data_IF_561145684545
#
_entry.id   IF_561145684545
#
_cell.length_a   1.000
_cell.length_b   1.000
_cell.length_c   1.000
_cell.angle_alpha   90.00
_cell.angle_beta   90.00
_cell.angle_gamma   90.00
#
_symmetry.space_group_name_H-M   'P 1'
#
loop_
_entity.id
_entity.type
_entity.pdbx_description
1 polymer ?
#
# COMPACT_ATOMS: atom_id res chain seq x y z
N UNK A 1 32.55 5.23 0.30
CA UNK A 1 30.92 4.91 0.07
C UNK A 1 30.17 6.40 -0.39
N UNK A 2 29.47 7.00 -1.19
CA UNK A 2 29.36 8.19 -1.42
C UNK A 2 27.72 7.83 -0.71
N UNK A 3 26.69 8.39 0.25
CA UNK A 3 26.34 8.98 1.20
C UNK A 3 24.60 8.38 0.15
N UNK A 4 23.68 7.77 0.31
CA UNK A 4 22.39 7.34 -0.22
C UNK A 4 22.11 8.86 -0.21
N UNK A 5 21.18 9.56 -1.04
CA UNK A 5 20.66 10.56 -2.06
C UNK A 5 19.23 10.87 -1.59
N UNK A 6 18.86 10.35 -0.58
CA UNK A 6 17.07 10.37 -0.67
C UNK A 6 16.25 11.17 -0.89
N UNK A 7 15.47 10.61 -2.04
CA UNK A 7 14.26 11.62 -2.67
C UNK A 7 12.99 11.56 -2.98
N UNK A 8 12.25 12.10 -4.10
CA UNK A 8 11.24 11.88 -4.46
C UNK A 8 10.92 11.68 -5.86
N UNK A 9 10.25 10.88 -6.27
CA UNK A 9 9.82 11.00 -7.68
C UNK A 9 8.47 11.19 -8.02
N UNK A 10 8.16 12.72 -8.47
CA UNK A 10 6.78 13.10 -8.86
C UNK A 10 6.40 12.78 -9.70
N UNK A 11 5.09 12.57 -10.24
CA UNK A 11 4.69 12.10 -11.74
C UNK A 11 3.12 12.55 -11.28
N UNK A 12 2.85 13.55 -11.89
CA UNK A 12 1.57 14.36 -12.47
C UNK A 12 1.35 13.47 -13.63
N UNK A 13 -0.19 13.19 -14.15
CA UNK A 13 -0.85 12.66 -14.69
C UNK A 13 -1.42 13.28 -14.94
N UNK A 14 -2.51 13.24 -16.20
CA UNK A 14 -3.35 13.77 -17.00
C UNK A 14 -3.83 12.30 -17.66
N UNK A 15 -4.95 11.55 -16.98
CA UNK A 15 -5.96 10.61 -17.14
C UNK A 15 -6.32 10.52 -18.47
N UNK A 16 -6.58 11.34 -19.45
CA UNK A 16 -6.89 11.25 -20.58
C UNK A 16 -8.30 10.24 -21.06
N UNK A 17 -8.43 9.95 -21.96
CA UNK A 17 -9.42 9.01 -21.95
C UNK A 17 -9.67 7.56 -21.17
N UNK A 18 -8.74 7.26 -20.05
CA UNK A 18 -9.06 6.00 -19.93
C UNK A 18 -9.92 6.26 -18.25
N UNK A 19 -10.69 5.17 -18.19
CA UNK A 19 -12.14 5.18 -17.08
C UNK A 19 -11.47 5.43 -15.75
N UNK A 20 -12.21 5.53 -14.72
CA UNK A 20 -11.10 5.76 -13.34
C UNK A 20 -10.59 4.07 -12.88
N UNK A 21 -11.67 3.34 -13.27
CA UNK A 21 -11.25 1.80 -13.35
C UNK A 21 -10.37 1.10 -14.03
N UNK A 22 -9.82 1.55 -15.38
CA UNK A 22 -9.04 0.94 -16.04
C UNK A 22 -7.63 1.92 -15.63
N UNK A 23 -7.19 2.81 -15.59
CA UNK A 23 -6.46 3.69 -15.10
C UNK A 23 -5.93 2.90 -13.45
N UNK A 24 -7.07 2.58 -12.74
CA UNK A 24 -6.60 2.13 -11.62
C UNK A 24 -6.22 0.85 -11.29
N UNK A 25 -6.95 -0.27 -12.21
CA UNK A 25 -6.48 -1.52 -12.17
C UNK A 25 -5.10 -1.50 -13.12
N UNK A 26 -4.94 -0.70 -14.08
CA UNK A 26 -3.54 -0.85 -14.39
C UNK A 26 -2.12 -0.01 -14.06
N UNK A 27 -2.21 0.71 -13.10
CA UNK A 27 -1.25 1.71 -12.04
C UNK A 27 -1.29 0.86 -11.08
N UNK A 28 -2.41 0.30 -10.35
CA UNK A 28 -2.31 0.00 -8.95
C UNK A 28 -1.83 -1.85 -9.02
N UNK A 29 -2.41 -2.54 -9.95
CA UNK A 29 -2.37 -3.85 -9.80
C UNK A 29 -0.96 -4.53 -11.15
N UNK A 30 -0.17 -3.18 -11.84
CA UNK A 30 0.49 -4.00 -12.63
C UNK A 30 1.89 -2.39 -12.62
N UNK A 31 1.73 -1.36 -12.84
CA UNK A 31 2.41 -0.44 -13.46
C UNK A 31 3.17 -0.02 -12.34
N UNK A 32 2.55 0.29 -11.01
CA UNK A 32 3.09 0.26 -9.45
C UNK A 32 4.16 -0.45 -9.46
N UNK A 33 3.06 -2.02 -8.79
CA UNK A 33 3.63 -3.13 -8.63
C UNK A 33 5.48 -3.34 -8.80
N UNK A 34 5.42 -2.98 -10.42
CA UNK A 34 6.94 -4.00 -11.09
C UNK A 34 7.85 -2.46 -10.55
N UNK A 35 7.57 -1.34 -10.18
CA UNK A 35 8.73 -0.40 -9.88
C UNK A 35 8.91 -0.93 -7.74
N UNK A 36 7.32 -1.00 -7.23
CA UNK A 36 7.88 -1.40 -5.75
C UNK A 36 8.15 -2.00 -5.47
N UNK A 37 8.18 -3.28 -6.38
CA UNK A 37 9.35 -4.40 -6.00
C UNK A 37 10.99 -4.05 -6.01
N UNK A 38 11.38 -2.51 -6.72
CA UNK A 38 12.62 -2.41 -6.54
C UNK A 38 13.11 -1.92 -4.90
N UNK A 39 14.04 -2.22 -4.38
CA UNK A 39 14.43 -2.04 -2.74
C UNK A 39 14.82 -0.38 -2.38
N UNK A 40 15.33 0.12 -3.78
CA UNK A 40 14.53 1.30 -3.04
C UNK A 40 13.66 2.47 -3.54
N UNK A 41 12.72 1.44 -4.18
CA UNK A 41 11.11 2.07 -3.83
C UNK A 41 10.61 2.02 -2.34
N UNK A 42 10.54 3.39 -1.40
CA UNK A 42 10.67 2.74 0.28
C UNK A 42 8.97 2.86 0.09
N UNK A 43 8.49 3.71 -0.55
CA UNK A 43 6.56 3.56 -0.66
C UNK A 43 6.55 4.64 -1.67
N UNK A 44 4.58 4.29 -2.05
CA UNK A 44 4.06 5.07 -3.06
C UNK A 44 2.87 5.73 -2.36
N UNK A 45 2.49 7.03 -3.21
CA UNK A 45 0.90 6.92 -2.94
C UNK A 45 0.53 7.43 -4.18
N UNK A 46 -1.24 7.55 -4.77
CA UNK A 46 -1.63 7.95 -5.51
C UNK A 46 -2.31 9.26 -4.77
N UNK A 47 -2.94 10.22 -5.87
CA UNK A 47 -3.97 11.22 -5.53
C UNK A 47 -4.62 11.71 -6.68
N UNK A 48 -6.07 12.31 -6.00
CA UNK A 48 -6.47 12.79 -7.47
C UNK A 48 -6.43 14.66 -6.78
N UNK A 49 -6.31 15.17 -8.04
CA UNK A 49 -6.69 16.25 -7.70
C UNK A 49 -7.80 17.13 -7.32
N UNK A 50 -7.86 17.98 -6.22
CA UNK A 50 -8.67 18.75 -6.07
C UNK A 50 -8.99 20.32 -6.81
N UNK A 51 -9.72 20.59 -7.66
CA UNK A 51 -9.52 21.70 -9.05
C UNK A 51 -9.87 22.93 -7.78
N UNK A 52 -10.42 22.89 -6.91
CA UNK A 52 -11.07 24.52 -6.47
C UNK A 52 -11.50 23.69 -5.06
N UNK A 53 -10.18 24.30 -4.02
CA UNK A 53 -10.41 24.47 -2.71
C UNK A 53 -10.86 25.59 -2.32
N UNK A 54 -12.21 25.94 -1.36
CA UNK A 54 -12.89 26.99 -1.28
C UNK A 54 -12.23 28.03 -0.25
N UNK A 55 -11.48 27.75 -0.08
CA UNK A 55 -10.35 28.06 1.57
C UNK A 55 -9.09 28.42 1.11
N UNK A 56 -8.38 28.19 -0.09
CA UNK A 56 -6.86 28.41 -0.63
C UNK A 56 -7.15 30.21 -1.08
N UNK A 57 -6.60 31.23 -0.20
CA UNK A 57 -6.42 33.01 -0.95
C UNK A 57 -5.36 32.54 -1.45
N UNK A 58 -5.35 33.52 -2.36
CA UNK A 58 -3.79 33.57 -3.31
C UNK A 58 -4.23 32.93 -4.60
N UNK A 59 -5.05 32.67 -5.59
CA UNK A 59 -5.27 32.13 -6.98
C UNK A 59 -4.42 30.70 -7.01
N UNK A 60 -5.12 29.97 -7.71
CA UNK A 60 -4.74 28.95 -8.45
C UNK A 60 -3.70 29.20 -9.74
N UNK A 61 -2.66 29.10 -9.94
CA UNK A 61 -2.15 29.40 -11.35
C UNK A 61 -2.92 28.29 -12.26
N UNK A 62 -4.12 28.30 -12.83
CA UNK A 62 -4.98 27.58 -13.76
C UNK A 62 -3.94 27.12 -15.19
N UNK A 63 -3.75 27.94 -15.36
CA UNK A 63 -2.61 28.15 -16.75
C UNK A 63 -2.41 26.91 -17.42
N UNK A 64 -2.47 25.73 -16.69
CA UNK A 64 -1.78 24.20 -17.38
C UNK A 64 -2.34 22.95 -16.58
N UNK A 65 -4.03 23.05 -16.14
CA UNK A 65 -4.57 21.46 -15.76
C UNK A 65 -4.40 21.14 -16.71
N UNK A 66 -3.04 20.60 -16.93
CA UNK A 66 -2.97 19.40 -17.71
C UNK A 66 -2.28 17.72 -16.51
N UNK A 67 -3.02 18.10 -15.15
CA UNK A 67 -2.77 16.67 -14.68
C UNK A 67 -3.39 16.53 -13.31
N UNK A 68 -4.87 15.49 -13.70
CA UNK A 68 -5.98 14.89 -12.65
C UNK A 68 -5.63 14.32 -11.64
N UNK A 69 -4.11 13.69 -11.51
CA UNK A 69 -3.68 12.40 -10.89
C UNK A 69 -2.47 12.77 -10.47
N UNK A 70 -1.90 12.22 -9.08
CA UNK A 70 -0.56 12.54 -8.80
C UNK A 70 -0.58 11.14 -8.54
N UNK A 71 0.76 10.84 -8.71
CA UNK A 71 1.72 8.94 -8.10
C UNK A 71 3.06 10.05 -7.73
N UNK A 72 3.38 9.77 -6.30
CA UNK A 72 4.61 9.84 -5.92
C UNK A 72 5.07 8.70 -4.85
N UNK A 73 6.34 8.35 -5.33
CA UNK A 73 7.38 7.79 -5.06
C UNK A 73 8.71 7.89 -4.02
N UNK A 74 8.73 7.56 -2.58
CA UNK A 74 9.76 8.07 -1.49
C UNK A 74 10.52 6.82 -2.22
N UNK A 75 11.63 7.52 -2.31
CA UNK A 75 13.03 6.91 -3.32
C UNK A 75 14.77 6.94 -1.97
N UNK A 76 15.24 5.95 -1.54
CA UNK A 76 16.30 5.45 -0.65
C UNK A 76 17.56 6.65 -1.26
N UNK A 77 17.72 6.18 -2.63
CA UNK A 77 18.88 6.75 -3.01
C UNK A 77 18.63 7.12 -4.73
N UNK A 78 18.17 8.36 -5.16
CA UNK A 78 17.96 9.17 -6.22
C UNK A 78 18.72 8.58 -7.65
N UNK A 79 20.47 7.70 -7.57
CA UNK A 79 21.16 7.55 -8.49
C UNK A 79 20.62 6.38 -8.47
N UNK A 80 19.83 5.68 -7.61
CA UNK A 80 19.42 4.02 -8.21
C UNK A 80 18.33 4.35 -9.33
N UNK A 81 17.90 5.61 -9.77
CA UNK A 81 16.61 5.88 -10.73
C UNK A 81 17.64 5.89 -12.37
N UNK A 82 18.86 6.13 -12.51
CA UNK A 82 20.04 6.41 -13.71
C UNK A 82 20.33 4.84 -14.12
N UNK A 83 20.41 4.24 -13.55
CA UNK A 83 20.89 2.70 -13.57
C UNK A 83 20.15 1.56 -14.16
N UNK A 84 20.98 0.82 -14.78
CA UNK A 84 20.70 0.04 -16.02
C UNK A 84 18.97 -0.90 -15.49
N UNK A 85 19.12 -1.60 -14.37
CA UNK A 85 17.56 -2.32 -13.74
C UNK A 85 16.28 -1.53 -14.02
N UNK A 86 16.70 -0.08 -13.57
CA UNK A 86 15.06 0.57 -13.52
C UNK A 86 14.90 1.46 -15.01
N UNK A 87 16.28 1.38 -15.73
CA UNK A 87 16.03 1.99 -16.97
C UNK A 87 15.22 0.58 -18.13
N UNK A 88 15.79 -0.21 -17.38
CA UNK A 88 15.55 -1.70 -18.10
C UNK A 88 14.06 -1.59 -18.39
N UNK A 89 13.70 -1.54 -16.86
CA UNK A 89 11.51 -1.26 -16.91
C UNK A 89 11.25 -0.27 -17.79
N UNK A 90 12.01 1.06 -17.83
CA UNK A 90 11.04 1.79 -18.87
C UNK A 90 11.51 1.74 -20.12
N UNK A 91 11.81 0.92 -20.47
CA UNK A 91 12.54 0.32 -21.77
C UNK A 91 10.85 0.10 -22.81
N UNK A 92 10.67 -0.03 -24.13
CA UNK A 92 9.37 -0.27 -24.50
C UNK A 92 9.78 -1.71 -24.63
N UNK A 93 10.60 -2.37 -25.14
CA UNK A 93 10.57 -3.91 -25.58
C UNK A 93 10.57 -4.64 -24.09
N UNK A 94 10.45 -4.41 -22.65
CA UNK A 94 10.07 -4.97 -21.54
C UNK A 94 8.80 -4.45 -20.96
N UNK A 95 7.85 -2.85 -21.62
CA UNK A 95 6.64 -3.24 -21.53
C UNK A 95 5.67 -4.03 -21.96
N UNK A 96 4.56 -4.51 -21.22
CA UNK A 96 3.62 -5.65 -21.73
C UNK A 96 2.83 -4.45 -22.97
N UNK A 97 1.86 -5.01 -23.41
CA UNK A 97 0.68 -4.76 -24.40
C UNK A 97 -0.07 -3.56 -23.81
N UNK A 98 -0.80 -4.15 -22.63
CA UNK A 98 -1.55 -2.92 -21.44
C UNK A 98 -0.69 -2.09 -21.52
N UNK A 99 1.12 -1.81 -21.09
CA UNK A 99 1.11 -0.68 -20.74
C UNK A 99 1.20 0.11 -21.78
N UNK A 100 1.59 -0.41 -23.10
CA UNK A 100 1.72 0.53 -24.20
C UNK A 100 0.05 1.11 -24.61
N UNK A 101 -0.33 0.44 -24.25
CA UNK A 101 -2.37 0.56 -24.57
C UNK A 101 -2.84 2.14 -23.26
N UNK A 102 -2.27 1.70 -22.19
CA UNK A 102 -2.52 2.68 -20.92
C UNK A 102 -1.73 3.80 -21.22
N UNK A 103 -0.45 3.86 -21.45
CA UNK A 103 0.31 5.19 -21.61
C UNK A 103 -0.31 5.84 -22.90
N UNK A 104 -0.42 5.19 -23.66
CA UNK A 104 -1.32 5.94 -25.04
C UNK A 104 -1.97 6.54 -24.69
N UNK A 105 -2.92 6.62 -23.94
CA UNK A 105 -4.52 7.76 -23.27
C UNK A 105 -4.45 8.33 -22.10
N UNK A 106 -3.42 8.42 -22.03
CA UNK A 106 -2.95 9.52 -20.72
C UNK A 106 -1.20 10.37 -20.80
N UNK A 107 -1.03 11.75 -20.22
CA UNK A 107 -0.03 12.05 -20.05
C UNK A 107 0.88 12.28 -19.07
N UNK A 108 1.79 11.77 -19.05
CA UNK A 108 2.45 11.78 -17.34
C UNK A 108 3.93 12.44 -17.95
N UNK A 109 4.38 13.35 -16.60
CA UNK A 109 5.41 13.83 -16.62
C UNK A 109 6.40 13.19 -15.19
N UNK A 110 7.94 12.64 -15.28
CA UNK A 110 8.26 12.62 -14.22
C UNK A 110 9.52 13.44 -13.92
N UNK A 111 9.17 14.22 -12.13
CA UNK A 111 10.27 15.08 -12.12
C UNK A 111 10.69 13.95 -10.82
N UNK A 112 11.94 14.52 -10.32
CA UNK A 112 13.13 14.47 -9.94
C UNK A 112 13.54 15.53 -8.70
N UNK A 113 13.24 14.73 -7.26
CA UNK A 113 13.56 15.63 -6.27
C UNK A 113 14.71 15.19 -4.99
N UNK A 114 15.70 15.74 -4.49
CA UNK A 114 16.04 15.76 -4.03
C UNK A 114 15.96 15.86 -2.24
N UNK A 115 15.54 14.99 -1.06
CA UNK A 115 14.78 15.24 0.15
C UNK A 115 16.02 16.23 0.65
N UNK A 116 15.71 17.12 1.35
CA UNK A 116 16.21 18.20 2.33
C UNK A 116 15.84 18.36 3.77
N UNK A 117 14.57 18.22 3.81
CA UNK A 117 13.83 18.08 5.46
C UNK A 117 13.02 17.83 5.56
N UNK A 118 12.67 16.92 6.67
CA UNK A 118 11.37 16.80 6.94
C UNK A 118 10.66 17.28 8.37
N UNK A 119 9.59 17.57 8.55
CA UNK A 119 9.13 17.87 9.87
C UNK A 119 8.10 17.51 10.42
N UNK A 120 7.55 17.07 11.40
CA UNK A 120 6.44 16.04 11.47
C UNK A 120 5.46 16.38 13.02
N UNK A 121 4.61 16.41 12.90
CA UNK A 121 3.81 16.40 14.32
C UNK A 121 3.92 15.93 15.38
N UNK A 122 3.51 16.14 16.74
CA UNK A 122 4.40 15.35 17.68
C UNK A 122 3.17 13.66 17.95
N UNK A 123 3.52 12.35 17.72
CA UNK A 123 3.12 11.32 17.94
C UNK A 123 2.70 10.87 16.28
N UNK A 124 2.85 11.68 15.40
CA UNK A 124 3.06 11.04 14.08
C UNK A 124 4.16 10.39 14.00
N UNK A 125 3.57 9.20 13.10
CA UNK A 125 4.67 7.31 13.26
C UNK A 125 5.92 7.49 12.46
N UNK A 126 7.00 7.89 12.91
CA UNK A 126 8.50 7.42 11.92
C UNK A 126 8.14 6.41 10.58
N UNK A 127 8.76 7.08 9.70
CA UNK A 127 8.18 6.04 8.36
C UNK A 127 6.87 6.76 7.71
N UNK A 128 6.19 7.32 8.21
CA UNK A 128 5.26 7.90 8.03
C UNK A 128 4.33 7.61 6.79
N UNK A 129 4.00 6.33 7.05
CA UNK A 129 2.94 5.85 5.94
C UNK A 129 1.32 5.91 6.54
N UNK A 130 0.70 6.62 5.77
CA UNK A 130 -0.53 7.13 5.86
C UNK A 130 -1.37 5.93 5.03
N UNK A 131 -2.33 5.30 5.88
CA UNK A 131 -2.73 3.47 5.69
C UNK A 131 -3.92 3.94 4.99
N UNK A 132 -4.65 3.39 4.09
CA UNK A 132 -5.87 3.09 3.29
C UNK A 132 -7.04 3.12 4.81
N UNK A 133 -6.62 2.17 5.67
CA UNK A 133 -7.68 3.09 6.43
C UNK A 133 -7.46 3.54 7.94
N UNK A 134 -6.28 4.12 7.53
CA UNK A 134 -6.60 5.96 8.73
C UNK A 134 -7.53 6.71 8.16
N UNK A 135 -7.91 7.32 9.02
CA UNK A 135 -8.67 8.32 9.19
C UNK A 135 -7.84 9.83 8.40
N UNK A 136 -6.54 10.04 9.01
CA UNK A 136 -5.82 10.57 8.20
C UNK A 136 -5.59 11.02 6.97
N UNK A 137 -5.63 9.35 6.43
CA UNK A 137 -5.92 9.17 4.81
C UNK A 137 -7.14 9.69 4.48
N UNK A 138 -8.21 9.01 4.63
CA UNK A 138 -9.31 9.16 4.27
C UNK A 138 -9.90 10.42 4.14
N UNK A 139 -9.92 11.13 5.88
CA UNK A 139 -9.74 13.01 5.34
C UNK A 139 -8.87 14.00 5.30
N UNK A 140 -7.47 12.95 4.49
CA UNK A 140 -6.61 13.92 4.73
C UNK A 140 -6.33 14.62 3.03
N UNK A 141 -5.65 15.78 3.15
CA UNK A 141 -5.24 16.86 1.85
C UNK A 141 -3.79 16.94 1.92
N UNK A 142 -3.31 16.99 0.54
CA UNK A 142 -1.97 17.31 0.53
C UNK A 142 -1.84 18.31 -0.74
N UNK A 143 -1.28 19.57 0.08
CA UNK A 143 -0.79 21.08 -0.97
C UNK A 143 0.79 20.59 -0.94
N UNK A 144 0.73 20.60 -2.23
CA UNK A 144 2.54 20.39 -2.69
C UNK A 144 2.52 21.71 -3.45
N UNK A 145 3.43 22.47 -2.87
CA UNK A 145 4.16 23.69 -3.43
C UNK A 145 5.14 24.08 -3.95
N UNK A 146 5.18 24.08 -5.70
CA UNK A 146 6.41 24.30 -6.06
C UNK A 146 6.85 26.10 -5.97
N UNK A 147 8.71 26.04 -6.13
CA UNK A 147 8.87 27.10 -5.50
C UNK A 147 10.35 27.70 -6.71
N UNK A 148 10.19 28.67 -7.55
CA UNK A 148 11.62 28.95 -8.20
C UNK A 148 12.15 30.05 -7.57
N UNK A 149 13.09 29.86 -7.15
CA UNK A 149 14.01 31.49 -6.98
C UNK A 149 14.18 32.41 -7.44
N UNK A 150 14.81 33.47 -7.73
CA UNK A 150 14.98 34.64 -8.27
C UNK A 150 16.07 34.36 -9.38
N UNK A 151 16.98 34.47 -8.82
CA UNK A 151 18.55 33.81 -9.18
C UNK A 151 18.98 32.74 -9.13
N UNK A 152 18.44 31.55 -8.28
CA UNK A 152 18.65 30.07 -8.32
C UNK A 152 20.40 29.98 -7.42
N UNK A 153 20.24 31.25 -7.04
CA UNK A 153 21.94 31.24 -6.10
C UNK A 153 22.11 30.53 -5.00
N UNK A 154 23.10 30.36 -4.65
CA UNK A 154 23.00 29.64 -3.14
C UNK A 154 22.78 30.60 -2.15
N UNK A 155 22.85 31.44 -2.12
CA UNK A 155 22.81 32.90 -1.37
C UNK A 155 20.95 32.92 -0.74
N UNK A 156 20.57 33.10 -2.70
CA UNK A 156 18.43 32.40 -2.51
C UNK A 156 18.09 31.46 -1.85
N UNK A 157 18.92 30.20 -2.16
CA UNK A 157 18.82 29.15 -1.24
C UNK A 157 18.78 29.11 0.10
N UNK A 158 20.08 29.68 1.05
CA UNK A 158 19.89 30.38 2.16
C UNK A 158 19.03 30.91 2.82
N UNK A 159 18.89 31.90 1.98
CA UNK A 159 17.29 32.40 2.82
C UNK A 159 16.23 32.36 2.49
N UNK A 160 16.16 31.27 1.25
CA UNK A 160 14.91 30.37 1.13
C UNK A 160 14.34 29.64 2.32
N UNK A 161 15.66 28.93 2.82
CA UNK A 161 15.71 27.91 3.57
C UNK A 161 15.39 28.80 5.32
N UNK A 162 16.11 29.32 5.37
CA UNK A 162 15.92 30.54 6.67
C UNK A 162 14.25 30.93 6.46
N UNK A 163 14.12 31.62 5.58
CA UNK A 163 12.33 32.25 5.61
C UNK A 163 11.76 30.80 5.69
N UNK A 164 12.10 30.15 5.46
CA UNK A 164 10.88 28.84 5.27
C UNK A 164 11.08 27.84 6.75
N UNK A 165 11.51 27.98 7.64
CA UNK A 165 11.99 27.82 8.67
C UNK A 165 11.48 28.32 9.87
N UNK A 166 12.08 29.37 9.88
CA UNK A 166 12.07 30.67 11.21
C UNK A 166 10.40 31.27 10.21
N UNK A 167 9.94 31.67 9.79
CA UNK A 167 8.74 32.67 8.92
C UNK A 167 7.79 31.53 8.63
N UNK A 168 8.18 30.92 7.73
CA UNK A 168 6.51 30.34 6.88
C UNK A 168 6.07 29.00 7.86
N UNK A 169 7.33 28.24 8.56
CA UNK A 169 6.76 26.37 9.06
C UNK A 169 6.66 26.66 10.22
N UNK A 170 6.56 27.57 11.50
CA UNK A 170 5.96 27.66 12.56
C UNK A 170 4.20 27.86 12.10
N UNK A 171 3.77 28.79 11.79
CA UNK A 171 2.50 29.30 11.77
C UNK A 171 1.63 27.49 10.64
N UNK A 172 2.23 27.49 9.68
CA UNK A 172 1.75 26.17 9.37
C UNK A 172 1.68 24.60 10.00
N UNK A 173 2.49 24.54 11.27
CA UNK A 173 2.24 24.14 11.86
C UNK A 173 1.30 24.05 13.23
N UNK A 174 0.84 25.12 13.46
CA UNK A 174 -0.02 25.56 14.15
C UNK A 174 -1.61 25.48 13.70
N UNK A 175 -1.85 25.27 12.02
CA UNK A 175 -2.90 24.69 11.43
C UNK A 175 -3.40 23.56 12.54
N UNK A 176 -4.75 23.45 12.71
CA UNK A 176 -5.48 22.07 13.23
C UNK A 176 -5.57 21.37 12.38
N UNK A 177 -4.88 19.77 12.61
CA UNK A 177 -4.80 18.92 11.99
C UNK A 177 -3.26 18.89 11.15
N UNK A 178 -2.20 19.85 11.07
CA UNK A 178 -1.15 18.97 10.41
C UNK A 178 -0.50 18.32 10.78
N UNK A 179 0.17 17.35 9.79
CA UNK A 179 0.63 15.88 9.68
C UNK A 179 2.36 16.21 9.63
N UNK A 180 2.74 16.80 8.56
CA UNK A 180 4.21 16.69 8.76
C UNK A 180 3.85 17.64 7.29
N UNK A 181 5.51 18.11 6.95
CA UNK A 181 5.88 19.28 6.10
C UNK A 181 7.03 18.35 5.41
N UNK A 182 7.43 18.28 4.09
CA UNK A 182 8.64 17.81 3.49
C UNK A 182 9.37 18.84 2.73
N UNK A 183 9.89 18.90 2.66
CA UNK A 183 11.03 19.50 1.65
C UNK A 183 12.01 19.22 0.83
N UNK A 184 12.01 19.45 -0.51
CA UNK A 184 12.70 18.26 -1.28
C UNK A 184 13.06 19.64 -2.37
N UNK A 185 14.32 19.78 -3.35
CA UNK A 185 14.85 20.85 -4.23
C UNK A 185 15.15 20.00 -5.48
N UNK A 186 14.88 20.30 -6.68
CA UNK A 186 15.26 19.50 -8.01
C UNK A 186 16.74 18.68 -7.64
N UNK A 187 16.36 17.47 -8.39
CA UNK A 187 17.59 16.14 -7.93
C UNK A 187 18.91 16.48 -8.90
N UNK A 188 20.40 16.17 -8.21
CA UNK A 188 21.47 15.61 -8.82
C UNK A 188 20.67 15.32 -9.99
N UNK A 189 20.25 14.29 -10.06
CA UNK A 189 19.62 13.58 -11.59
C UNK A 189 19.22 14.00 -12.55
N UNK A 190 18.85 14.73 -12.29
CA UNK A 190 17.88 15.82 -13.13
C UNK A 190 18.94 16.73 -14.04
N UNK A 191 19.37 16.25 -15.14
CA UNK A 191 20.21 16.77 -16.12
C UNK A 191 20.40 18.37 -16.78
N UNK A 192 18.72 18.90 -16.65
CA UNK A 192 18.60 20.13 -17.08
C UNK A 192 18.34 21.40 -15.72
N UNK A 193 18.68 20.55 -14.74
CA UNK A 193 18.26 21.30 -13.39
C UNK A 193 19.47 22.95 -13.11
N UNK A 194 20.53 23.29 -13.95
CA UNK A 194 21.02 24.62 -12.79
C UNK A 194 20.44 25.81 -12.97
N UNK A 195 19.77 25.84 -14.23
CA UNK A 195 19.35 27.43 -14.64
C UNK A 195 17.61 27.37 -14.03
N UNK A 196 17.18 26.22 -13.81
CA UNK A 196 15.49 25.92 -13.29
C UNK A 196 15.78 25.18 -12.03
N UNK A 197 16.29 25.75 -11.31
CA UNK A 197 16.21 25.29 -9.85
C UNK A 197 14.85 25.14 -9.02
N UNK A 198 13.79 24.32 -8.81
CA UNK A 198 12.69 24.22 -8.06
C UNK A 198 13.02 23.54 -6.69
N UNK A 199 12.36 24.41 -5.47
CA UNK A 199 11.80 23.45 -4.30
C UNK A 199 10.84 23.32 -4.50
N UNK A 200 10.28 22.15 -3.93
CA UNK A 200 9.07 21.39 -3.59
C UNK A 200 8.90 21.41 -2.33
N UNK A 201 7.69 21.78 -1.58
CA UNK A 201 7.39 21.42 -0.40
C UNK A 201 5.97 20.72 -0.57
N UNK A 202 5.88 19.75 0.28
CA UNK A 202 4.85 18.84 0.35
C UNK A 202 3.78 18.92 1.88
N UNK A 203 2.69 19.38 1.72
CA UNK A 203 2.33 19.73 3.16
C UNK A 203 0.84 18.86 3.28
N UNK A 204 1.25 18.15 4.50
CA UNK A 204 0.09 17.00 4.69
C UNK A 204 -0.68 17.51 6.11
N UNK A 205 -2.10 17.72 6.21
CA UNK A 205 -2.76 17.67 7.14
C UNK A 205 -4.11 16.38 6.89
N UNK A 206 -4.49 16.42 8.09
CA UNK A 206 -5.61 15.45 8.26
C UNK A 206 -6.96 15.57 7.98
N UNK A 207 -7.06 16.92 7.81
CA UNK A 207 -8.77 17.73 7.49
C UNK A 207 -8.60 18.87 6.54
N UNK A 208 -8.87 18.82 5.37
CA UNK A 208 -9.20 19.79 4.44
C UNK A 208 -9.99 21.03 5.22
N UNK A 209 -10.50 20.93 5.93
CA UNK A 209 -11.54 22.49 6.48
C UNK A 209 -10.77 23.46 6.64
N UNK A 210 -9.47 22.89 7.54
CA UNK A 210 -8.61 23.56 7.94
C UNK A 210 -7.50 24.52 7.36
N UNK A 211 -7.53 23.64 5.95
CA UNK A 211 -6.52 24.78 4.99
C UNK A 211 -7.37 25.63 4.56
N UNK A 212 -7.21 26.96 5.16
CA UNK A 212 -7.82 28.30 4.74
C UNK A 212 -8.11 28.82 6.30
N UNK A 213 -7.94 28.10 6.92
CA UNK A 213 -8.03 28.63 8.75
C UNK A 213 -7.30 30.13 9.04
N UNK A 214 -7.61 30.65 9.85
CA UNK A 214 -6.29 31.72 10.67
C UNK A 214 -4.85 31.40 10.09
N UNK A 215 -4.79 30.63 11.07
CA UNK A 215 -3.53 29.71 11.06
C UNK A 215 -2.81 30.15 9.96
N UNK A 216 -3.87 29.31 8.86
CA UNK A 216 -3.03 28.92 7.69
C UNK A 216 -2.39 30.32 6.57
N UNK A 217 -3.64 31.01 6.78
CA UNK A 217 -3.65 32.84 6.56
C UNK A 217 -2.53 33.24 6.82
N UNK A 218 -1.90 32.71 8.37
CA UNK A 218 -0.29 33.51 8.72
C UNK A 218 0.60 32.86 7.99
N UNK A 219 0.64 31.85 8.43
CA UNK A 219 1.46 31.21 7.27
C UNK A 219 1.40 31.43 5.81
N UNK A 220 0.38 31.89 5.31
CA UNK A 220 0.23 32.01 3.87
C UNK A 220 1.01 34.12 3.81
N UNK A 221 0.75 34.40 4.74
CA UNK A 221 0.93 36.06 5.12
C UNK A 221 2.51 35.92 5.11
N UNK A 222 3.18 35.11 5.80
CA UNK A 222 4.93 35.32 5.67
C UNK A 222 5.39 35.13 4.17
N UNK A 223 4.69 34.88 3.56
CA UNK A 223 5.22 35.07 1.95
C UNK A 223 5.79 36.70 1.39
N UNK A 224 5.22 37.43 2.12
CA UNK A 224 5.95 38.78 1.90
C UNK A 224 6.91 39.09 2.08
N UNK A 225 7.73 38.16 3.20
CA UNK A 225 8.89 38.07 4.20
C UNK A 225 10.28 38.20 3.72
N UNK A 226 10.16 37.72 2.18
CA UNK A 226 11.26 37.16 1.51
C UNK A 226 10.68 37.92 0.10
N UNK A 227 12.26 38.00 -0.62
CA UNK A 227 11.98 38.53 -1.93
C UNK A 227 12.89 37.55 -3.27
N UNK A 228 13.00 36.83 -2.34
CA UNK A 228 13.77 35.57 -3.34
C UNK A 228 13.04 34.11 -3.97
N UNK A 229 11.60 34.46 -3.67
CA UNK A 229 11.15 33.49 -4.33
C UNK A 229 10.20 34.48 -6.02
N UNK A 230 10.99 33.82 -7.22
CA UNK A 230 10.34 34.78 -7.77
C UNK A 230 8.85 34.25 -8.57
N UNK A 231 8.77 32.95 -8.55
CA UNK A 231 7.11 32.38 -8.70
C UNK A 231 7.10 31.30 -7.99
N UNK A 232 5.42 30.94 -7.92
CA UNK A 232 5.12 30.02 -7.14
C UNK A 232 3.75 29.27 -7.71
N UNK A 233 3.76 27.62 -7.35
CA UNK A 233 2.41 27.60 -7.86
C UNK A 233 1.97 26.12 -6.46
N UNK A 234 0.97 25.94 -6.19
CA UNK A 234 0.35 25.34 -5.28
C UNK A 234 -0.78 24.71 -6.04
N UNK A 235 -0.54 22.81 -5.55
CA UNK A 235 -2.16 22.29 -6.18
C UNK A 235 -2.11 21.44 -4.92
N UNK A 236 -3.21 20.91 -5.16
CA UNK A 236 -4.14 20.40 -3.74
C UNK A 236 -4.64 18.94 -3.88
N UNK A 237 -4.76 18.01 -3.60
CA UNK A 237 -4.28 16.42 -3.56
C UNK A 237 -5.25 15.82 -2.62
N UNK A 238 -6.21 15.17 -3.02
CA UNK A 238 -6.57 13.85 -2.06
C UNK A 238 -5.99 12.46 -2.31
N UNK A 239 -5.65 12.24 -1.56
CA UNK A 239 -5.26 10.64 -1.33
C UNK A 239 -6.01 9.64 -2.30
N UNK A 240 -5.81 9.12 -3.04
CA UNK A 240 -6.74 7.41 -3.37
C UNK A 240 -6.60 6.42 -3.08
N UNK A 241 -4.53 6.21 -3.42
CA UNK A 241 -4.75 4.74 -2.90
C UNK A 241 -2.83 5.03 -2.59
N UNK A 242 -2.32 3.75 -1.92
CA UNK A 242 -1.40 3.48 -1.41
C UNK A 242 -0.73 2.65 -1.76
N UNK A 243 0.57 2.37 -2.47
CA UNK A 243 1.26 1.20 -3.18
C UNK A 243 2.07 0.76 -2.59
N UNK A 244 1.92 -0.38 -2.25
CA UNK A 244 2.65 -1.43 -1.45
C UNK A 244 3.29 -2.36 -2.57
N UNK A 245 4.20 -3.24 -2.02
CA UNK A 245 5.20 -3.51 -3.07
C UNK A 245 4.43 -5.38 -3.80
N UNK A 246 3.47 -5.57 -3.86
CA UNK A 246 2.67 -6.03 -4.90
C UNK A 246 1.04 -5.76 -5.39
N UNK A 247 0.70 -5.99 -6.09
CA UNK A 247 -0.60 -6.10 -6.63
C UNK A 247 -2.25 -6.05 -5.50
N UNK A 248 -2.84 -5.29 -5.09
CA UNK A 248 -3.87 -5.32 -4.17
C UNK A 248 -5.01 -4.75 -4.21
N UNK A 249 -5.08 -4.01 -5.37
CA UNK A 249 -6.40 -3.53 -5.47
C UNK A 249 -7.52 -4.56 -6.13
N UNK A 250 -8.48 -4.66 -5.54
CA UNK A 250 -9.39 -5.95 -6.17
C UNK A 250 -10.95 -4.78 -6.06
N UNK A 251 -11.00 -3.51 -5.86
CA UNK A 251 -11.89 -2.63 -6.09
C UNK A 251 -11.89 -2.13 -7.54
N UNK A 252 -10.54 -1.83 -7.90
CA UNK A 252 -10.48 -1.83 -9.21
C UNK A 252 -11.03 -2.83 -10.21
N UNK A 253 -11.19 -3.69 -10.20
CA UNK A 253 -11.19 -5.32 -10.79
C UNK A 253 -12.64 -5.24 -10.46
N UNK A 254 -13.36 -5.02 -9.76
CA UNK A 254 -14.78 -5.46 -9.43
C UNK A 254 -15.84 -5.01 -10.61
N UNK A 255 -15.27 -3.04 -10.66
CA UNK A 255 -15.92 -1.85 -11.38
C UNK A 255 -15.24 -2.15 -13.07
N UNK A 256 -14.94 -3.37 -13.39
CA UNK A 256 -14.20 -3.74 -15.11
C UNK A 256 -14.95 -5.17 -15.21
N UNK A 257 -15.43 -5.12 -16.44
CA UNK A 257 -16.05 -6.49 -16.89
C UNK A 257 -14.54 -7.60 -17.00
N UNK A 258 -15.01 -8.38 -17.12
CA UNK A 258 -14.21 -9.76 -16.98
C UNK A 258 -13.03 -9.88 -18.07
N UNK A 259 -13.30 -9.00 -19.43
CA UNK A 259 -11.99 -9.23 -20.22
C UNK A 259 -11.01 -7.71 -20.32
N UNK A 260 -11.71 -6.77 -19.52
CA UNK A 260 -10.94 -5.77 -19.07
C UNK A 260 -9.93 -5.88 -17.47
N UNK A 261 -10.40 -6.57 -16.88
CA UNK A 261 -10.18 -7.24 -15.65
C UNK A 261 -8.88 -8.13 -16.14
N UNK A 262 -8.93 -8.84 -16.93
CA UNK A 262 -8.49 -10.00 -17.14
C UNK A 262 -6.55 -9.51 -17.78
N UNK A 263 -5.99 -9.97 -16.90
CA UNK A 263 -4.25 -10.06 -17.30
C UNK A 263 -3.29 -10.60 -16.83
N UNK A 264 -2.31 -10.86 -17.45
CA UNK A 264 -1.47 -11.89 -17.33
C UNK A 264 0.04 -10.65 -17.45
N UNK A 265 1.05 -10.49 -16.65
CA UNK A 265 2.47 -10.13 -17.09
C UNK A 265 3.17 -11.59 -18.04
N UNK A 266 4.15 -10.24 -18.82
CA UNK A 266 5.03 -10.76 -18.98
C UNK A 266 5.79 -11.78 -18.21
N UNK A 267 6.07 -13.45 -18.24
CA UNK A 267 6.78 -13.97 -17.44
C UNK A 267 5.50 -15.19 -16.13
N UNK A 268 4.20 -14.32 -16.16
CA UNK A 268 2.88 -15.31 -15.43
C UNK A 268 3.29 -14.71 -14.11
N UNK A 269 4.00 -13.65 -13.69
CA UNK A 269 4.07 -13.47 -12.10
C UNK A 269 3.14 -12.39 -11.31
N UNK A 270 2.26 -12.13 -12.34
CA UNK A 270 1.10 -11.46 -12.06
C UNK A 270 -0.24 -12.04 -13.04
N UNK A 271 -1.19 -12.10 -12.24
CA UNK A 271 -2.83 -12.41 -12.98
C UNK A 271 -3.81 -12.00 -12.12
N UNK A 272 -4.25 -10.91 -12.63
CA UNK A 272 -5.46 -10.74 -12.42
C UNK A 272 -7.15 -11.12 -13.06
N UNK A 273 -8.16 -11.62 -13.02
CA UNK A 273 -9.09 -11.66 -13.52
C UNK A 273 -10.61 -11.01 -12.09
N UNK A 274 -11.71 -11.06 -13.03
CA UNK A 274 -12.63 -11.02 -12.29
C UNK A 274 -14.07 -11.51 -12.97
N UNK A 275 -13.77 -13.12 -12.87
CA UNK A 275 -14.77 -14.03 -13.52
C UNK A 275 -15.73 -14.34 -12.46
N UNK A 276 -15.32 -15.27 -11.85
CA UNK A 276 -16.39 -15.24 -10.11
C UNK A 276 -16.63 -14.22 -9.36
N UNK A 277 -15.33 -13.79 -9.15
CA UNK A 277 -14.93 -12.71 -8.36
C UNK A 277 -13.86 -11.80 -8.59
N UNK A 278 -13.28 -10.85 -8.41
CA UNK A 278 -11.91 -10.40 -8.55
C UNK A 278 -11.19 -11.46 -7.68
N UNK A 279 -10.13 -11.54 -8.41
CA UNK A 279 -9.14 -12.07 -7.76
C UNK A 279 -7.33 -11.90 -8.33
N UNK A 280 -6.49 -11.62 -8.03
CA UNK A 280 -4.89 -11.51 -8.18
C UNK A 280 -4.47 -12.31 -7.66
N UNK A 281 -3.28 -13.18 -8.53
CA UNK A 281 -2.19 -13.76 -7.99
C UNK A 281 -0.97 -13.25 -8.15
N UNK A 282 -0.39 -13.55 -7.51
CA UNK A 282 1.13 -12.37 -7.75
C UNK A 282 1.78 -13.32 -6.64
N UNK A 283 3.11 -12.70 -6.51
CA UNK A 283 4.39 -13.15 -5.51
C UNK A 283 5.00 -11.88 -4.94
N UNK A 284 5.39 -11.95 -4.00
CA UNK A 284 6.30 -11.16 -3.33
C UNK A 284 7.70 -11.49 -2.70
N UNK A 285 9.10 -10.70 -3.13
CA UNK A 285 10.22 -11.19 -2.32
C UNK A 285 10.32 -10.62 -1.13
N UNK A 286 10.65 -11.60 0.09
CA UNK A 286 10.78 -11.36 1.43
C UNK A 286 12.43 -11.51 1.41
N UNK A 287 13.05 -10.71 2.24
CA UNK A 287 14.57 -11.18 2.65
C UNK A 287 14.91 -12.97 3.39
N UNK A 288 13.90 -12.96 4.24
CA UNK A 288 14.15 -14.49 4.49
C UNK A 288 13.08 -15.29 4.35
N UNK A 289 12.06 -15.35 2.96
CA UNK A 289 11.92 -16.34 2.32
C UNK A 289 11.87 -16.69 0.97
N UNK A 290 12.53 -15.70 0.58
CA UNK A 290 12.39 -15.43 -0.90
C UNK A 290 11.02 -15.35 -1.63
N UNK A 291 10.78 -15.54 -2.51
CA UNK A 291 9.66 -15.72 -3.42
C UNK A 291 8.61 -15.93 -2.62
N UNK A 292 7.79 -15.55 -2.31
CA UNK A 292 6.05 -16.22 -1.85
C UNK A 292 5.01 -15.46 -2.25
N UNK A 293 4.23 -16.87 -3.26
CA UNK A 293 3.47 -16.68 -4.07
C UNK A 293 1.87 -16.44 -3.25
N UNK A 294 1.21 -15.58 -3.36
CA UNK A 294 -0.22 -15.42 -2.74
C UNK A 294 -1.35 -15.40 -4.01
N UNK A 295 -2.48 -15.39 -3.47
CA UNK A 295 -3.92 -14.99 -3.91
C UNK A 295 -4.49 -14.24 -2.93
N UNK A 296 -5.02 -12.93 -3.84
CA UNK A 296 -5.69 -12.46 -3.08
C UNK A 296 -6.85 -11.69 -3.56
N UNK A 297 -8.06 -12.50 -3.28
CA UNK A 297 -9.66 -12.39 -3.92
C UNK A 297 -10.63 -11.98 -3.10
N UNK A 298 -11.93 -12.15 -3.99
CA UNK A 298 -12.96 -11.18 -2.16
C UNK A 298 -13.37 -10.02 -3.02
N UNK A 299 -14.23 -9.79 -1.93
CA UNK A 299 -15.18 -8.52 -2.07
C UNK A 299 -14.79 -7.19 -1.44
N UNK A 300 -15.28 -6.30 -1.88
CA UNK A 300 -14.78 -4.66 -0.72
C UNK A 300 -13.25 -4.77 -0.98
N UNK A 301 -13.12 -3.37 -0.10
CA UNK A 301 -12.06 -2.47 -0.66
C UNK A 301 -10.99 -2.75 0.47
N UNK A 302 -10.07 -1.39 0.45
CA UNK A 302 -9.02 -1.65 1.63
C UNK A 302 -9.28 -2.02 2.82
N UNK A 303 -10.32 -1.76 3.50
CA UNK A 303 -10.88 -1.36 5.41
C UNK A 303 -11.70 -2.77 4.96
N UNK A 304 -11.68 -3.67 4.24
CA UNK A 304 -12.52 -4.79 4.20
C UNK A 304 -11.98 -5.97 5.32
N UNK A 305 -12.92 -6.54 5.74
CA UNK A 305 -12.41 -7.67 6.23
C UNK A 305 -11.09 -8.99 5.56
N UNK A 306 -10.03 -9.06 6.47
CA UNK A 306 -9.27 -10.48 5.81
C UNK A 306 -9.19 -11.49 6.48
N UNK A 307 -9.48 -12.68 5.88
CA UNK A 307 -8.89 -13.95 5.80
C UNK A 307 -7.76 -14.12 5.45
N UNK A 308 -6.47 -14.81 6.15
CA UNK A 308 -5.51 -15.58 5.64
C UNK A 308 -5.64 -16.57 5.79
N UNK A 309 -5.00 -17.62 4.37
CA UNK A 309 -5.44 -19.37 4.39
C UNK A 309 -3.78 -19.52 3.88
N UNK A 310 -2.98 -20.26 5.01
CA UNK A 310 -1.72 -20.08 4.81
C UNK A 310 -1.83 -21.65 4.05
N UNK A 311 -1.06 -22.06 3.51
CA UNK A 311 -0.72 -23.71 2.41
C UNK A 311 0.54 -24.08 2.84
N UNK A 312 1.12 -25.49 3.22
CA UNK A 312 2.44 -25.37 3.67
C UNK A 312 2.75 -26.73 3.25
N UNK A 313 4.28 -26.84 2.87
CA UNK A 313 4.76 -28.00 1.94
C UNK A 313 3.66 -28.85 0.89
N UNK A 314 4.03 -28.57 -0.05
CA UNK A 314 4.43 -29.30 -1.09
C UNK A 314 2.45 -29.44 -1.85
N UNK A 315 1.65 -29.03 -1.18
CA UNK A 315 -0.04 -28.92 -1.44
C UNK A 315 -0.07 -27.43 -2.19
N UNK A 316 -1.10 -27.08 -3.28
CA UNK A 316 -1.39 -26.16 -3.34
C UNK A 316 -2.47 -25.34 -3.14
N UNK A 317 -2.68 -23.98 -3.34
CA UNK A 317 -3.59 -23.72 -2.63
C UNK A 317 -5.43 -23.94 -2.99
N UNK A 318 -5.53 -24.23 -3.81
CA UNK A 318 -6.48 -24.68 -4.41
C UNK A 318 -7.10 -26.16 -3.40
N UNK A 319 -6.47 -26.43 -2.46
CA UNK A 319 -7.09 -27.06 -0.97
C UNK A 319 -8.34 -26.37 -0.26
N UNK A 320 -8.15 -25.08 -0.89
CA UNK A 320 -9.19 -24.06 0.26
C UNK A 320 -10.25 -23.74 -1.24
N UNK A 321 -10.29 -24.31 -2.25
CA UNK A 321 -11.47 -23.72 -3.22
C UNK A 321 -13.00 -23.91 -2.48
N UNK A 322 -13.44 -25.09 -1.90
CA UNK A 322 -14.30 -25.14 -1.24
C UNK A 322 -14.29 -24.09 -0.33
N UNK A 323 -13.59 -23.75 0.70
CA UNK A 323 -13.90 -23.13 1.49
C UNK A 323 -14.35 -21.59 1.55
N UNK A 324 -13.15 -21.03 0.58
CA UNK A 324 -13.47 -19.85 -0.38
C UNK A 324 -14.56 -19.68 -1.19
N UNK A 325 -15.16 -20.56 -1.68
CA UNK A 325 -16.53 -20.53 -2.03
C UNK A 325 -17.70 -20.45 -1.39
N UNK A 326 -17.39 -20.91 -0.32
CA UNK A 326 -18.66 -20.85 0.76
C UNK A 326 -18.61 -19.76 1.29
N UNK A 327 -17.10 -18.99 1.61
CA UNK A 327 -17.49 -17.84 2.29
C UNK A 327 -18.03 -16.72 0.81
N UNK A 328 -17.61 -16.78 -0.06
CA UNK A 328 -18.02 -15.86 -1.52
C UNK A 328 -19.53 -15.66 -1.29
N UNK A 329 -19.86 -16.83 -1.21
CA UNK A 329 -21.54 -17.13 -0.79
C UNK A 329 -22.49 -16.17 -0.23
N UNK A 330 -21.91 -15.90 1.07
CA UNK A 330 -22.12 -15.33 2.33
C UNK A 330 -22.38 -13.65 1.96
N UNK A 331 -23.52 -13.02 2.57
CA UNK A 331 -23.61 -11.41 2.12
C UNK A 331 -22.31 -10.54 3.50
N UNK A 332 -21.21 -10.03 3.14
CA UNK A 332 -20.74 -9.84 3.37
C UNK A 332 -19.17 -9.02 2.61
N UNK A 333 -18.38 -8.07 2.62
CA UNK A 333 -17.33 -7.50 1.85
C UNK A 333 -16.22 -7.93 3.27
N UNK A 334 -15.58 -9.60 2.63
CA UNK A 334 -14.47 -10.32 2.77
C UNK A 334 -13.28 -10.34 1.43
N UNK A 335 -11.89 -10.19 2.21
CA UNK A 335 -11.42 -10.14 1.32
C UNK A 335 -10.49 -11.87 1.88
N UNK A 336 -10.22 -12.83 0.83
CA UNK A 336 -9.15 -13.57 1.17
C UNK A 336 -7.80 -13.83 0.87
N UNK A 337 -6.95 -13.74 1.67
CA UNK A 337 -5.40 -13.81 1.24
C UNK A 337 -4.91 -15.31 1.68
N UNK A 338 -4.56 -15.81 0.12
CA UNK A 338 -4.41 -17.14 0.45
C UNK A 338 -2.50 -17.28 -0.08
N UNK A 339 -1.50 -17.85 0.71
CA UNK A 339 -0.21 -18.01 0.68
C UNK A 339 0.14 -19.03 0.38
N UNK A 340 1.14 -19.20 -0.48
CA UNK A 340 2.02 -20.63 -0.46
C UNK A 340 3.24 -20.44 0.39
N UNK A 341 3.33 -21.39 1.44
CA UNK A 341 4.54 -21.08 2.35
C UNK A 341 5.53 -21.97 2.23
N UNK A 342 6.52 -22.23 2.18
CA UNK A 342 7.96 -23.04 1.24
C UNK A 342 8.62 -22.64 2.50
N UNK A 343 8.78 -23.77 3.68
CA UNK A 343 9.52 -23.85 4.94
C UNK A 343 11.52 -24.28 4.37
N UNK A 344 11.43 -24.37 3.05
CA UNK A 344 12.91 -24.44 3.13
C UNK A 344 13.90 -23.49 2.49
N UNK A 345 12.91 -22.20 2.30
CA UNK A 345 13.94 -20.77 1.76
C UNK A 345 14.84 -20.03 3.44
N UNK A 346 15.06 -21.10 3.84
CA UNK A 346 16.25 -20.54 5.30
C UNK A 346 17.43 -20.60 4.41
N UNK A 347 18.27 -19.83 5.25
CA UNK A 347 19.79 -19.61 5.07
C UNK A 347 20.47 -20.79 6.05
N UNK A 348 20.97 -21.87 5.13
CA UNK A 348 21.44 -23.17 5.25
C UNK A 348 21.98 -23.05 6.61
N UNK A 349 22.24 -22.79 7.68
CA UNK A 349 23.05 -22.74 9.05
C UNK A 349 22.18 -23.12 10.17
N UNK A 350 20.94 -23.43 10.73
CA UNK A 350 20.40 -23.39 11.55
C UNK A 350 19.73 -24.61 11.57
N UNK A 351 19.86 -25.55 12.86
CA UNK A 351 19.15 -26.86 13.23
C UNK A 351 17.69 -26.31 13.35
N UNK A 352 16.65 -26.91 12.47
CA UNK A 352 15.29 -26.52 12.56
C UNK A 352 14.60 -27.40 14.02
N UNK A 353 14.86 -27.09 14.98
CA UNK A 353 13.06 -27.43 15.81
C UNK A 353 11.97 -27.09 15.63
N UNK A 354 10.98 -27.74 15.94
CA UNK A 354 9.60 -27.53 15.48
C UNK A 354 9.56 -26.25 15.64
N UNK A 355 9.99 -25.59 17.20
CA UNK A 355 9.04 -24.76 17.26
C UNK A 355 9.72 -23.29 16.55
N UNK A 356 11.05 -23.30 15.93
CA UNK A 356 11.61 -22.27 15.17
C UNK A 356 10.71 -22.25 13.47
N UNK A 357 10.09 -23.49 13.18
CA UNK A 357 9.98 -23.66 12.35
C UNK A 357 8.44 -22.73 11.74
N UNK A 358 7.67 -22.93 12.84
CA UNK A 358 6.54 -22.25 12.90
C UNK A 358 6.37 -20.65 12.84
N UNK A 359 7.53 -19.83 13.49
CA UNK A 359 7.30 -18.95 14.58
C UNK A 359 7.66 -17.91 13.14
N UNK A 360 8.65 -19.01 11.95
CA UNK A 360 9.01 -18.46 10.65
C UNK A 360 8.21 -18.32 9.57
N UNK A 361 7.02 -19.13 9.59
CA UNK A 361 5.92 -19.12 8.75
C UNK A 361 4.95 -17.85 9.45
N UNK A 362 4.93 -17.50 10.62
CA UNK A 362 4.24 -16.41 11.07
C UNK A 362 4.98 -15.12 10.64
N UNK A 363 6.22 -15.06 10.80
CA UNK A 363 6.61 -13.94 10.31
C UNK A 363 7.01 -14.07 8.94
N UNK A 364 6.82 -14.71 7.74
CA UNK A 364 6.10 -14.65 6.55
C UNK A 364 5.00 -14.21 6.12
N UNK A 365 3.85 -14.71 7.20
CA UNK A 365 2.65 -14.10 6.80
C UNK A 365 2.81 -12.53 6.91
N UNK A 366 3.06 -12.26 8.23
CA UNK A 366 3.45 -10.77 8.54
C UNK A 366 3.86 -10.12 7.78
N UNK A 367 4.98 -10.17 6.74
CA UNK A 367 5.61 -9.73 6.07
C UNK A 367 5.08 -9.57 4.78
N UNK A 368 4.36 -10.68 4.17
CA UNK A 368 3.44 -10.03 3.09
C UNK A 368 2.23 -9.16 3.30
N UNK A 369 1.43 -9.63 4.87
CA UNK A 369 0.56 -8.51 5.29
C UNK A 369 0.68 -6.92 5.00
N UNK A 370 2.42 -6.85 5.57
CA UNK A 370 2.94 -5.70 5.69
C UNK A 370 3.38 -5.01 4.38
N UNK A 371 3.83 -5.61 3.63
CA UNK A 371 4.69 -5.58 2.14
C UNK A 371 3.84 -4.85 1.21
N UNK A 372 2.18 -6.32 1.45
CA UNK A 372 0.85 -5.44 0.85
C UNK A 372 -0.32 -4.35 1.10
N UNK A 373 0.41 -3.40 2.55
CA UNK A 373 0.14 -2.98 3.57
C UNK A 373 -1.84 -3.04 3.81
N UNK A 374 -1.85 -4.70 3.62
CA UNK A 374 -3.18 -5.37 4.09
C UNK A 374 -3.55 -5.03 5.28
N UNK A 375 -4.85 -5.13 6.02
CA UNK A 375 -4.95 -5.02 7.31
C UNK A 375 -5.00 -6.27 7.98
N UNK A 376 -4.67 -5.82 9.41
CA UNK A 376 -4.69 -7.25 10.08
C UNK A 376 -5.69 -8.20 9.89
N UNK A 377 -5.20 -9.56 9.97
CA UNK A 377 -6.12 -10.43 9.70
C UNK A 377 -7.53 -10.74 10.51
N UNK A 378 -8.82 -10.77 10.56
CA UNK A 378 -9.32 -11.41 11.56
C UNK A 378 -9.38 -12.91 11.72
N UNK A 379 -8.73 -13.49 10.60
CA UNK A 379 -8.76 -15.26 10.61
C UNK A 379 -7.53 -15.44 10.08
N UNK A 380 -6.86 -16.39 10.79
CA UNK A 380 -5.48 -16.58 9.89
C UNK A 380 -5.68 -18.52 10.27
N UNK A 381 -5.61 -18.92 8.85
CA UNK A 381 -5.72 -21.00 8.94
C UNK A 381 -4.46 -21.24 8.32
N UNK A 382 -3.97 -22.08 8.94
CA UNK A 382 -2.69 -23.02 7.78
C UNK A 382 -3.07 -24.42 7.85
N UNK A 383 -2.81 -24.78 6.82
CA UNK A 383 -2.99 -26.46 6.31
C UNK A 383 -1.33 -27.06 6.13
N UNK A 384 -1.11 -28.06 6.10
CA UNK A 384 -0.21 -28.56 5.43
C UNK A 384 0.41 -29.98 6.13
N UNK A 385 1.20 -30.86 5.71
CA UNK A 385 1.76 -32.43 6.12
C UNK A 385 2.76 -31.93 7.10
N UNK A 386 2.21 -31.77 8.55
CA UNK A 386 3.56 -32.05 9.85
C UNK A 386 2.54 -32.55 10.76
N UNK A 387 2.39 -34.03 10.52
CA UNK A 387 1.63 -34.48 11.23
C UNK A 387 2.13 -34.71 12.82
N UNK A 388 3.27 -34.34 13.28
CA UNK A 388 4.17 -34.52 15.03
C UNK A 388 4.25 -33.49 15.20
N UNK A 389 5.00 -32.37 14.37
CA UNK A 389 5.93 -31.21 15.12
C UNK A 389 5.09 -29.91 15.29
N UNK A 390 3.74 -29.81 14.66
CA UNK A 390 2.45 -28.87 14.68
C UNK A 390 1.87 -29.16 16.09
N UNK A 391 1.54 -30.76 16.84
CA UNK A 391 0.99 -31.12 17.87
C UNK A 391 0.78 -30.92 18.84
N UNK A 392 2.66 -30.49 19.54
CA UNK A 392 3.04 -30.13 20.37
C UNK A 392 2.57 -29.01 21.03
N UNK A 393 2.51 -27.90 20.10
CA UNK A 393 1.49 -26.42 20.51
C UNK A 393 0.23 -26.16 20.00
N UNK A 394 -0.40 -26.75 18.94
CA UNK A 394 -2.18 -26.60 19.05
C UNK A 394 -3.05 -27.63 19.73
N UNK A 395 -2.63 -28.58 20.47
CA UNK A 395 -2.89 -29.54 21.32
C UNK A 395 -4.08 -28.51 22.26
N UNK A 396 -4.44 -26.97 22.33
CA UNK A 396 -4.96 -26.39 22.71
C UNK A 396 -5.49 -25.29 21.53
N UNK A 397 -6.43 -25.15 20.95
CA UNK A 397 -7.32 -23.42 19.94
C UNK A 397 -6.65 -22.94 21.26
N UNK A 398 -5.44 -22.01 21.33
CA UNK A 398 -5.42 -20.88 21.95
C UNK A 398 -5.79 -19.81 21.27
N UNK A 399 -7.77 -19.10 21.84
CA UNK A 399 -8.53 -18.00 21.60
C UNK A 399 -6.77 -16.98 22.66
N UNK A 400 -5.90 -16.75 21.54
CA UNK A 400 -5.03 -15.52 21.86
C UNK A 400 -6.23 -14.57 21.36
N UNK A 401 -6.28 -13.54 22.58
CA UNK A 401 -7.20 -12.15 22.56
C UNK A 401 -5.62 -11.49 22.73
N UNK A 402 -4.46 -11.39 21.38
CA UNK A 402 -3.67 -10.76 22.08
C UNK A 402 -4.29 -9.10 22.20
N UNK A 403 -4.26 -8.49 22.67
CA UNK A 403 -4.54 -6.86 22.96
C UNK A 403 -3.28 -6.22 22.71
N UNK A 404 -1.92 -6.97 23.32
CA UNK A 404 -0.61 -6.08 22.82
C UNK A 404 0.48 -7.25 22.11
N UNK A 405 0.21 -6.63 20.64
CA UNK A 405 1.84 -6.97 20.08
C UNK A 405 2.55 -5.90 20.12
N UNK A 406 3.27 -5.21 20.88
CA UNK A 406 4.07 -3.82 20.63
C UNK A 406 5.01 -4.35 19.84
N UNK A 407 4.88 -4.47 18.64
CA UNK A 407 5.99 -4.11 17.17
C UNK A 407 5.77 -2.31 17.21
N UNK A 408 7.50 -1.89 16.86
CA UNK A 408 7.11 -0.64 16.85
C UNK A 408 6.46 0.32 14.87
N UNK A 409 6.05 -0.56 14.77
CA UNK A 409 5.59 -0.30 13.40
C UNK A 409 4.00 -0.74 13.30
N UNK A 410 3.11 -1.18 14.48
CA UNK A 410 1.86 -1.35 14.26
C UNK A 410 1.24 -0.66 15.60
N UNK A 411 0.94 0.45 15.40
CA UNK A 411 -0.31 1.02 15.83
C UNK A 411 -1.11 0.27 16.59
N UNK A 412 -1.71 -0.37 17.90
CA UNK A 412 -2.84 -0.62 18.19
C UNK A 412 -4.00 -1.14 17.33
N UNK A 413 -4.21 -2.14 16.69
CA UNK A 413 -5.62 -2.83 16.50
C UNK A 413 -6.62 -3.32 17.79
N UNK A 414 -7.32 -3.34 17.97
CA UNK A 414 -7.89 -4.06 19.59
C UNK A 414 -9.10 -4.83 18.58
N UNK A 415 -8.90 -5.47 17.69
CA UNK A 415 -9.83 -6.32 16.97
C UNK A 415 -9.07 -7.88 17.64
N UNK A 416 -10.07 -8.46 17.86
CA UNK A 416 -9.72 -10.39 18.07
C UNK A 416 -8.99 -10.87 16.59
N UNK A 417 -8.07 -11.52 16.92
CA UNK A 417 -7.70 -12.17 15.31
C UNK A 417 -7.83 -13.68 16.27
N UNK A 418 -8.93 -14.56 15.15
CA UNK A 418 -8.94 -15.78 15.37
C UNK A 418 -8.13 -16.73 14.89
N UNK A 419 -6.76 -17.39 15.61
CA UNK A 419 -5.86 -18.41 14.43
C UNK A 419 -6.36 -19.78 14.98
N UNK A 420 -6.25 -20.64 14.02
CA UNK A 420 -6.23 -22.04 13.95
C UNK A 420 -5.51 -22.76 12.72
N UNK A 421 -4.61 -23.48 13.50
CA UNK A 421 -3.66 -24.36 12.76
C UNK A 421 -4.83 -25.49 12.25
N UNK A 422 -4.96 -26.11 11.35
CA UNK A 422 -5.10 -27.40 11.24
C UNK A 422 -4.37 -28.60 10.75
N UNK A 423 -3.90 -29.57 11.55
CA UNK A 423 -2.98 -30.53 11.20
C UNK A 423 -3.59 -31.57 10.38
N UNK A 424 -3.59 -32.06 9.40
CA UNK A 424 -3.89 -33.29 8.72
C UNK A 424 -3.28 -34.54 9.36
N UNK A 425 -3.82 -34.93 10.54
CA UNK A 425 -3.78 -36.44 10.69
C UNK A 425 -4.00 -37.27 10.20
N UNK A 426 -3.27 -38.53 9.79
CA UNK A 426 -3.53 -39.20 8.17
C UNK A 426 -5.24 -39.94 8.38
N UNK A 427 -5.94 -39.26 8.95
CA UNK A 427 -7.64 -39.95 8.78
C UNK A 427 -8.48 -38.44 8.76
N UNK A 428 -8.04 -37.38 9.11
CA UNK A 428 -8.92 -36.07 9.37
C UNK A 428 -9.25 -35.36 7.70
N UNK A 429 -10.69 -35.51 7.31
CA UNK A 429 -11.16 -34.86 5.80
C UNK A 429 -11.13 -33.11 6.46
N UNK A 430 -10.97 -33.12 5.40
CA UNK A 430 -11.17 -31.71 5.19
C UNK A 430 -12.72 -30.63 5.77
N UNK A 431 -13.41 -31.93 5.56
CA UNK A 431 -14.62 -31.72 6.30
C UNK A 431 -15.02 -31.32 7.67
N UNK A 432 -14.10 -32.75 8.33
CA UNK A 432 -13.89 -32.41 9.77
C UNK A 432 -13.31 -31.47 10.10
N UNK A 433 -12.30 -30.68 9.41
CA UNK A 433 -11.67 -29.66 9.91
C UNK A 433 -12.24 -28.28 9.67
N UNK A 434 -13.23 -28.09 8.67
CA UNK A 434 -14.21 -26.78 8.42
C UNK A 434 -15.38 -27.36 9.94
N UNK A 435 -15.23 -28.43 10.32
CA UNK A 435 -16.56 -28.51 11.05
C UNK A 435 -15.48 -28.08 12.77
N UNK A 436 -14.93 -27.83 12.56
CA UNK A 436 -13.97 -27.55 13.79
C UNK A 436 -14.08 -26.42 13.96
N UNK A 437 -13.48 -26.07 12.46
CA UNK A 437 -13.47 -24.03 12.66
C UNK A 437 -15.19 -23.42 12.65
N UNK A 438 -16.18 -24.10 11.98
CA UNK A 438 -17.22 -23.89 12.00
C UNK A 438 -17.50 -23.19 13.70
N UNK A 439 -17.43 -24.85 14.39
CA UNK A 439 -17.54 -24.65 16.00
C UNK A 439 -16.82 -23.67 16.95
N UNK A 440 -15.45 -23.15 16.21
CA UNK A 440 -14.54 -22.62 17.20
C UNK A 440 -14.90 -21.07 16.76
N UNK A 441 -15.53 -20.79 15.15
CA UNK A 441 -16.36 -19.50 14.96
C UNK A 441 -17.47 -19.27 16.05
N UNK A 442 -18.33 -20.21 15.99
CA UNK A 442 -19.96 -20.20 16.47
C UNK A 442 -19.37 -19.77 17.66
N UNK A 443 -18.22 -20.33 18.80
CA UNK A 443 -17.87 -19.85 20.13
C UNK A 443 -17.28 -18.64 20.09
N UNK A 444 -16.94 -18.36 18.87
CA UNK A 444 -16.26 -16.18 19.12
C UNK A 444 -17.80 -15.41 18.71
N UNK A 445 -17.81 -14.81 20.23
CA UNK A 445 -18.56 -13.56 20.31
C UNK A 445 -18.72 -12.18 19.31
N UNK A 446 -17.08 -12.46 18.51
CA UNK A 446 -17.01 -11.44 17.47
C UNK A 446 -17.80 -11.77 16.52
N UNK A 447 -18.42 -13.03 16.21
CA UNK A 447 -19.18 -13.41 15.40
C UNK A 447 -20.46 -14.01 14.71
N UNK A 448 -21.08 -13.23 15.83
CA UNK A 448 -22.62 -14.04 15.99
C UNK A 448 -23.64 -13.14 14.92
N UNK A 449 -23.09 -12.00 14.50
CA UNK A 449 -23.81 -11.09 13.02
C UNK A 449 -23.28 -12.02 12.06
N UNK A 450 -22.29 -12.70 11.31
CA UNK A 450 -21.45 -13.46 10.50
C UNK A 450 -21.91 -14.72 10.04
N UNK A 451 -21.70 -15.45 11.73
CA UNK A 451 -22.15 -17.16 11.96
C UNK A 451 -23.63 -17.85 12.02
N UNK A 452 -24.49 -17.03 12.00
CA UNK A 452 -25.91 -17.38 11.94
C UNK A 452 -26.33 -18.04 10.55
N UNK A 453 -25.60 -17.41 9.41
CA UNK A 453 -25.99 -17.91 8.31
C UNK A 453 -24.57 -19.22 7.42
N UNK A 454 -23.53 -18.81 8.57
CA UNK A 454 -22.44 -19.98 7.98
C UNK A 454 -22.63 -21.17 7.96
N UNK A 455 -22.96 -21.27 9.55
CA UNK A 455 -22.90 -22.50 10.39
C UNK A 455 -24.12 -23.22 9.35
N UNK A 456 -25.21 -22.78 9.21
CA UNK A 456 -26.45 -23.61 8.84
C UNK A 456 -26.49 -24.29 7.09
N UNK A 457 -25.96 -23.21 6.29
CA UNK A 457 -25.80 -23.47 4.80
C UNK A 457 -24.82 -24.63 4.94
N UNK A 458 -23.37 -24.27 5.37
CA UNK A 458 -21.90 -25.21 5.14
C UNK A 458 -22.82 -26.66 5.94
N UNK A 459 -23.45 -26.84 6.93
CA UNK A 459 -24.04 -28.17 7.52
C UNK A 459 -24.67 -28.82 6.40
N UNK A 460 -25.85 -27.56 6.03
CA UNK A 460 -26.32 -28.92 4.68
C UNK A 460 -25.59 -29.38 3.31
N UNK A 461 -24.48 -28.69 3.32
CA UNK A 461 -23.38 -28.79 2.25
C UNK A 461 -22.57 -29.77 2.76
N UNK A 462 -22.32 -30.24 4.08
CA UNK A 462 -21.56 -31.05 4.36
C UNK A 462 -22.23 -32.75 4.67
N UNK A 463 -23.45 -32.22 4.36
CA UNK A 463 -24.13 -33.74 4.17
C UNK A 463 -25.00 -34.03 2.40
N UNK A 464 -23.88 -33.45 1.61
CA UNK A 464 -24.00 -33.66 0.35
C UNK A 464 -22.55 -34.45 0.21
N UNK A 465 -22.92 -35.98 -0.68
CA UNK A 465 -21.61 -36.94 -0.50
C UNK A 465 -20.96 -36.63 -1.81
N UNK A 466 -20.78 -35.52 -2.34
CA UNK A 466 -20.00 -34.79 -3.38
C UNK A 466 -19.19 -33.80 -2.67
#
# INVERSE_FOLDING_TARGET
>A
MNLPIPGLLYVPLQQGSLSDAELNNWYNNQHAPARMNYTFFLTGYRYKQIPDHPLMPGGFDLGSRMSNKLALYEISDMRELEKAPYNTLLAPNNQSQRDHSSISKLTASRKYFDHTATYRAIGYPEGGLLREDDKTFTDGILIAVHVRLASGSIEDEVEFKRWYVEDHLPPLRDVPGWLRTRIYRTSIIDASSKEDMEFLTLNEFADPRQVGGPEHLIAIGSESKTTVVASKRRECWVPEFVLGRGPKDLTSLVALNNEDAQYVSPGGLIRTTNDAWPTIESSIFTDSFGLVEYCLEGRGGPTSHIIVLGTVCGLNWDVWDQFVSLIMKQKGDVRVLRIKLNPASQPSNMPVTSGAAFGQLELCVSNVISDLLLQPPVIELYLGMAGETVNKRFESCYFQNRTKLEHPCCTTSSRPQLRLAITAKSRMSIKDAILQLISALERSETMTQLSGNISQEIWASVDSPE
#
